data_IF_691320866559
#
_entry.id   IF_691320866559
#
_cell.length_a   1.000
_cell.length_b   1.000
_cell.length_c   1.000
_cell.angle_alpha   90.00
_cell.angle_beta   90.00
_cell.angle_gamma   90.00
#
_symmetry.space_group_name_H-M   'P 1'
#
loop_
_entity.id
_entity.type
_entity.pdbx_description
1 polymer ?
#
# COMPACT_ATOMS: atom_id res chain seq x y z
N UNK A 1 -0.15 -33.89 2.17
CA UNK A 1 -0.09 -34.76 0.93
C UNK A 1 1.15 -34.55 0.71
N UNK A 2 1.93 -36.30 0.39
CA UNK A 2 3.51 -36.09 0.05
C UNK A 2 4.03 -35.26 -1.06
N UNK A 3 4.91 -34.71 -1.32
CA UNK A 3 5.72 -34.08 -2.11
C UNK A 3 6.33 -35.34 -2.09
N UNK A 4 6.81 -35.46 -3.47
CA UNK A 4 7.79 -35.76 -4.11
C UNK A 4 8.92 -35.62 -4.52
N UNK A 5 9.81 -35.45 -4.51
CA UNK A 5 10.81 -34.77 -5.26
C UNK A 5 11.75 -35.20 -6.69
N UNK A 6 12.03 -34.47 -7.73
CA UNK A 6 12.36 -34.94 -9.25
C UNK A 6 13.90 -35.23 -8.87
N UNK A 7 13.93 -36.70 -10.03
CA UNK A 7 14.93 -36.86 -10.16
C UNK A 7 15.94 -36.53 -10.83
N UNK A 8 17.12 -36.67 -11.04
CA UNK A 8 18.31 -36.03 -12.07
C UNK A 8 17.82 -36.09 -13.44
N UNK A 9 18.33 -35.06 -14.39
CA UNK A 9 17.67 -35.48 -15.86
C UNK A 9 19.01 -36.63 -16.84
N UNK A 10 18.43 -37.05 -17.58
CA UNK A 10 19.39 -37.85 -18.31
C UNK A 10 18.85 -37.09 -19.30
N UNK A 11 19.77 -37.01 -20.58
CA UNK A 11 20.34 -36.16 -21.80
C UNK A 11 19.13 -36.81 -22.54
N UNK A 12 18.51 -35.44 -23.66
CA UNK A 12 17.91 -35.46 -24.84
C UNK A 12 17.23 -34.21 -24.74
N UNK A 13 16.91 -33.36 -26.09
CA UNK A 13 16.31 -32.64 -26.86
C UNK A 13 15.04 -32.49 -26.24
N UNK A 14 14.33 -31.72 -25.21
CA UNK A 14 12.72 -31.62 -25.35
C UNK A 14 12.88 -30.15 -24.56
N UNK A 15 11.68 -29.25 -25.58
CA UNK A 15 11.32 -27.74 -24.85
C UNK A 15 10.03 -29.18 -23.19
N UNK A 16 10.31 -28.40 -22.19
CA UNK A 16 9.18 -28.52 -20.69
C UNK A 16 8.49 -28.00 -21.20
N UNK A 17 7.59 -28.85 -21.71
CA UNK A 17 6.01 -28.32 -21.86
C UNK A 17 5.49 -28.37 -20.25
N UNK A 18 5.69 -27.48 -19.52
CA UNK A 18 5.01 -27.44 -18.68
C UNK A 18 3.24 -27.60 -18.36
N UNK A 19 3.19 -29.14 -18.60
CA UNK A 19 1.75 -29.90 -18.85
C UNK A 19 1.31 -29.51 -17.20
N UNK A 20 0.52 -28.53 -16.76
CA UNK A 20 -0.74 -28.35 -15.44
C UNK A 20 -1.80 -29.42 -15.83
N UNK A 21 -1.25 -30.45 -15.51
CA UNK A 21 -2.21 -31.79 -15.08
C UNK A 21 -2.97 -31.45 -14.00
N UNK A 22 -3.97 -31.05 -13.77
CA UNK A 22 -5.60 -30.93 -13.11
C UNK A 22 -6.86 -30.41 -13.43
N UNK A 23 -7.50 -31.17 -14.04
CA UNK A 23 -8.96 -30.73 -14.63
C UNK A 23 -9.68 -29.55 -13.42
N UNK A 24 -9.47 -29.72 -12.35
CA UNK A 24 -10.25 -29.05 -11.04
C UNK A 24 -10.64 -27.16 -11.74
N UNK A 25 -9.88 -26.46 -12.41
CA UNK A 25 -9.95 -25.21 -12.81
C UNK A 25 -10.73 -25.02 -13.46
N UNK A 26 -11.20 -25.68 -14.22
CA UNK A 26 -12.11 -25.27 -15.40
C UNK A 26 -13.27 -25.96 -15.63
N UNK A 27 -14.44 -25.68 -14.60
CA UNK A 27 -16.03 -25.94 -14.31
C UNK A 27 -16.14 -24.17 -13.60
N UNK A 28 -16.89 -22.99 -14.74
CA UNK A 28 -17.92 -22.27 -14.33
C UNK A 28 -17.65 -21.98 -12.80
N UNK A 29 -16.85 -21.19 -12.52
CA UNK A 29 -16.57 -20.38 -11.35
C UNK A 29 -17.24 -18.77 -11.46
N UNK A 30 -18.20 -18.40 -10.95
CA UNK A 30 -18.77 -17.27 -10.62
C UNK A 30 -17.91 -16.59 -10.50
N UNK A 31 -18.11 -14.78 -10.67
CA UNK A 31 -17.48 -13.69 -11.07
C UNK A 31 -17.94 -13.53 -9.11
N UNK A 32 -16.91 -13.88 -8.33
CA UNK A 32 -16.99 -13.25 -6.97
C UNK A 32 -15.52 -12.81 -6.11
N UNK A 33 -15.62 -11.15 -6.06
CA UNK A 33 -15.06 -10.83 -5.13
C UNK A 33 -14.73 -11.74 -4.13
N UNK A 34 -13.21 -11.58 -3.54
CA UNK A 34 -12.70 -12.57 -2.73
C UNK A 34 -12.28 -13.99 -3.37
N UNK A 35 -10.98 -14.17 -3.37
CA UNK A 35 -10.41 -15.54 -3.03
C UNK A 35 -9.15 -15.26 -1.66
N UNK A 36 -9.81 -15.69 -0.80
CA UNK A 36 -8.93 -15.17 0.47
C UNK A 36 -8.56 -16.83 0.02
N UNK A 37 -6.88 -17.30 0.68
CA UNK A 37 -6.29 -18.65 0.82
C UNK A 37 -5.84 -18.26 2.69
N UNK A 38 -6.71 -18.91 3.57
CA UNK A 38 -6.05 -19.55 4.49
C UNK A 38 -4.93 -20.20 4.58
N UNK A 39 -4.16 -19.90 5.92
CA UNK A 39 -2.80 -21.16 5.85
C UNK A 39 -1.93 -21.41 4.79
N UNK A 40 -1.04 -20.46 4.16
CA UNK A 40 0.05 -20.82 3.56
C UNK A 40 1.27 -20.38 4.96
N UNK A 41 1.91 -21.46 5.36
CA UNK A 41 2.65 -21.44 6.26
C UNK A 41 3.83 -19.70 5.73
N UNK A 42 4.40 -18.87 6.20
CA UNK A 42 5.14 -17.67 5.90
C UNK A 42 5.96 -17.99 4.63
N UNK A 43 6.79 -19.15 4.44
CA UNK A 43 7.73 -19.20 3.58
C UNK A 43 6.85 -19.20 1.85
N UNK A 44 5.29 -19.34 2.09
CA UNK A 44 4.57 -19.72 0.79
C UNK A 44 3.77 -18.85 0.29
N UNK A 45 3.59 -17.97 0.63
CA UNK A 45 2.68 -16.97 0.82
C UNK A 45 2.78 -15.60 -0.60
N UNK A 46 4.51 -14.95 -0.39
CA UNK A 46 5.00 -14.44 -1.31
C UNK A 46 4.96 -15.13 -3.03
N UNK A 47 5.32 -16.74 -2.76
CA UNK A 47 5.44 -17.77 -4.07
C UNK A 47 3.82 -17.71 -4.65
N UNK A 48 2.57 -17.84 -3.72
CA UNK A 48 1.66 -18.12 -4.17
C UNK A 48 1.46 -16.71 -4.92
N UNK A 49 1.12 -15.28 -4.49
CA UNK A 49 1.72 -14.36 -5.51
C UNK A 49 2.06 -14.19 -6.59
N UNK A 50 3.15 -14.89 -6.30
CA UNK A 50 4.17 -14.47 -7.64
C UNK A 50 3.74 -15.32 -9.19
N UNK A 51 3.42 -16.67 -8.62
CA UNK A 51 2.77 -17.31 -9.61
C UNK A 51 1.06 -16.95 -9.90
N UNK A 52 0.24 -16.44 -9.15
CA UNK A 52 -0.84 -15.83 -9.39
C UNK A 52 -0.64 -14.67 -10.75
N UNK A 53 0.63 -14.09 -10.43
CA UNK A 53 0.56 -12.79 -11.47
C UNK A 53 0.89 -13.86 -12.96
N UNK A 54 2.14 -14.60 -12.89
CA UNK A 54 2.46 -15.50 -14.13
C UNK A 54 1.62 -15.92 -14.52
N UNK A 55 0.54 -16.89 -13.85
CA UNK A 55 -1.11 -17.45 -15.03
C UNK A 55 -1.84 -16.62 -15.16
N UNK A 56 -1.86 -15.07 -14.66
CA UNK A 56 -2.82 -13.75 -15.23
C UNK A 56 -1.79 -13.34 -16.25
N UNK A 57 -0.87 -13.22 -16.38
CA UNK A 57 -0.44 -12.87 -17.87
C UNK A 57 -0.29 -13.97 -18.76
N UNK A 58 0.32 -15.36 -18.48
CA UNK A 58 0.41 -15.96 -19.42
C UNK A 58 -0.69 -16.76 -20.03
N UNK A 59 -1.89 -17.08 -18.97
CA UNK A 59 -3.09 -17.87 -19.04
C UNK A 59 -4.34 -17.23 -19.67
N UNK A 60 -4.43 -16.30 -18.41
CA UNK A 60 -5.82 -15.49 -18.63
C UNK A 60 -5.18 -14.48 -20.06
N UNK A 61 -4.18 -13.92 -20.49
CA UNK A 61 -3.95 -12.70 -21.39
C UNK A 61 -3.55 -11.78 -20.56
N UNK A 62 -3.72 -11.27 -19.33
CA UNK A 62 -3.98 -10.03 -19.39
C UNK A 62 -2.78 -9.01 -19.02
N UNK A 63 -2.99 -7.90 -19.56
CA UNK A 63 -1.82 -6.77 -19.83
C UNK A 63 -1.47 -6.44 -18.52
N UNK A 64 0.33 -6.47 -18.53
CA UNK A 64 0.83 -6.48 -17.01
C UNK A 64 0.99 -5.23 -16.84
N UNK A 65 0.51 -3.94 -17.53
CA UNK A 65 0.05 -2.67 -16.78
C UNK A 65 -1.07 -2.76 -16.52
N UNK A 66 -2.03 -3.45 -16.28
CA UNK A 66 -3.33 -3.72 -15.53
C UNK A 66 -3.49 -4.23 -14.57
N UNK A 67 -1.97 -5.06 -14.28
CA UNK A 67 -1.66 -5.76 -12.47
C UNK A 67 -1.26 -4.48 -11.94
N UNK A 68 -1.34 -4.79 -10.93
CA UNK A 68 -0.72 -4.05 -9.49
C UNK A 68 -0.68 -5.30 -8.72
N UNK A 69 0.81 -5.19 -8.08
CA UNK A 69 1.09 -6.31 -6.60
C UNK A 69 2.20 -5.48 -6.02
N UNK A 70 0.93 -4.89 -4.36
CA UNK A 70 2.01 -4.39 -3.80
C UNK A 70 1.85 -5.20 -2.39
N UNK A 71 3.22 -4.96 -1.72
CA UNK A 71 3.73 -5.72 -0.66
C UNK A 71 3.81 -5.11 0.54
N UNK A 72 3.74 -5.54 1.75
CA UNK A 72 4.50 -4.48 2.91
C UNK A 72 5.30 -5.67 3.15
N UNK A 73 6.39 -4.90 3.46
CA UNK A 73 8.00 -6.01 3.72
C UNK A 73 8.69 -5.65 5.94
N UNK A 74 8.37 -6.63 6.24
CA UNK A 74 8.99 -6.38 7.45
C UNK A 74 10.37 -6.78 7.73
N UNK A 75 10.65 -6.54 6.70
CA UNK A 75 12.65 -6.33 6.99
C UNK A 75 13.12 -4.81 6.28
N UNK A 76 13.38 -4.15 7.26
CA UNK A 76 14.35 -2.85 6.98
C UNK A 76 14.04 -2.32 8.54
N UNK A 77 14.81 -3.06 9.14
CA UNK A 77 15.86 -1.92 10.49
C UNK A 77 17.20 -1.15 10.01
N UNK A 78 17.46 -1.06 8.47
CA UNK A 78 18.53 -0.74 8.51
C UNK A 78 19.08 0.08 6.99
N UNK A 79 17.91 0.27 6.56
CA UNK A 79 18.15 0.82 5.10
C UNK A 79 17.51 2.30 5.47
N UNK A 80 18.43 3.45 4.34
CA UNK A 80 17.72 4.84 4.83
C UNK A 80 16.46 5.13 4.36
N UNK A 81 15.43 5.77 4.93
CA UNK A 81 14.14 6.37 4.16
C UNK A 81 14.12 6.35 2.91
N UNK A 82 14.81 7.25 1.76
CA UNK A 82 15.04 7.43 0.48
C UNK A 82 15.10 6.13 -0.03
N UNK A 83 15.22 4.81 0.57
CA UNK A 83 15.77 3.74 -0.22
C UNK A 83 14.34 2.72 -0.15
N UNK A 84 13.42 3.04 0.78
CA UNK A 84 12.06 2.34 0.93
C UNK A 84 10.71 2.16 0.16
N UNK A 85 11.37 3.54 -0.87
CA UNK A 85 10.63 3.00 -2.54
C UNK A 85 10.97 1.50 -3.01
N UNK A 86 11.83 1.18 -2.54
CA UNK A 86 12.46 -0.41 -3.18
C UNK A 86 12.17 -1.24 -2.59
N UNK A 87 11.82 -1.62 -1.55
CA UNK A 87 12.16 -2.77 -0.50
C UNK A 87 12.76 -4.18 -1.18
N UNK A 88 12.89 -4.66 -0.06
CA UNK A 88 13.43 -6.13 -0.60
C UNK A 88 12.42 -7.35 -0.97
N UNK A 89 11.59 -7.06 -0.29
CA UNK A 89 10.32 -7.89 -1.05
C UNK A 89 9.54 -7.90 -2.45
N UNK A 90 9.65 -6.63 -2.42
CA UNK A 90 9.26 -5.90 -3.79
C UNK A 90 10.23 -6.72 -4.60
N UNK A 91 11.71 -6.48 -4.51
CA UNK A 91 12.71 -6.89 -5.48
C UNK A 91 12.93 -8.66 -4.96
N UNK A 92 12.51 -9.44 -4.44
CA UNK A 92 12.40 -10.29 -4.24
C UNK A 92 10.85 -11.21 -5.31
N UNK A 93 10.23 -10.52 -5.40
CA UNK A 93 8.80 -10.69 -6.08
C UNK A 93 9.26 -10.76 -7.36
N UNK A 94 10.03 -9.61 -7.71
CA UNK A 94 10.56 -9.02 -9.35
C UNK A 94 11.36 -9.79 -9.62
N UNK A 95 12.46 -10.33 -8.90
CA UNK A 95 13.24 -11.55 -9.17
C UNK A 95 12.96 -12.89 -9.64
N UNK A 96 11.76 -13.28 -8.68
CA UNK A 96 11.13 -14.85 -9.13
C UNK A 96 9.77 -14.68 -10.27
N UNK A 97 9.51 -12.79 -10.35
CA UNK A 97 8.78 -13.07 -11.40
C UNK A 97 9.58 -12.63 -12.74
N UNK A 98 10.29 -12.47 -12.56
CA UNK A 98 11.23 -12.21 -14.25
C UNK A 98 11.84 -13.76 -14.59
N UNK A 99 12.14 -14.23 -13.62
CA UNK A 99 12.29 -15.91 -13.56
C UNK A 99 11.83 -16.75 -14.15
N UNK A 100 10.19 -16.22 -14.03
CA UNK A 100 8.93 -17.42 -14.66
C UNK A 100 8.59 -16.79 -15.98
N UNK A 101 8.43 -15.41 -16.14
CA UNK A 101 7.33 -14.82 -17.05
C UNK A 101 9.15 -13.85 -17.98
N UNK A 102 9.89 -13.51 -17.84
CA UNK A 102 11.27 -12.73 -18.42
C UNK A 102 11.20 -11.32 -18.10
N UNK A 103 12.73 -10.63 -17.99
CA UNK A 103 12.71 -9.48 -17.36
C UNK A 103 11.76 -8.41 -17.89
N UNK A 104 11.59 -8.46 -19.40
CA UNK A 104 10.96 -7.09 -20.39
C UNK A 104 9.55 -7.15 -20.09
N UNK A 105 8.59 -8.12 -19.76
CA UNK A 105 7.19 -8.65 -19.23
C UNK A 105 6.70 -8.13 -17.98
N UNK A 106 7.87 -8.85 -16.96
CA UNK A 106 8.34 -8.08 -15.33
C UNK A 106 8.18 -6.79 -15.19
N UNK A 107 8.83 -5.75 -16.03
CA UNK A 107 9.00 -4.78 -15.40
C UNK A 107 7.99 -3.76 -15.61
N UNK A 108 6.67 -4.11 -16.45
CA UNK A 108 5.95 -3.75 -17.01
C UNK A 108 4.60 -3.64 -15.92
N UNK A 109 4.67 -4.76 -15.26
CA UNK A 109 3.90 -5.05 -13.75
C UNK A 109 4.13 -3.84 -12.88
N UNK A 110 2.91 -3.37 -12.41
CA UNK A 110 2.91 -2.35 -11.27
C UNK A 110 2.99 -3.03 -9.91
N UNK A 111 4.63 -3.18 -10.21
CA UNK A 111 5.21 -3.99 -8.55
C UNK A 111 5.71 -3.41 -7.64
N UNK A 112 5.27 -3.16 -6.07
CA UNK A 112 6.16 -2.65 -5.30
C UNK A 112 5.31 -2.32 -3.95
N UNK A 113 5.54 -1.17 -3.48
CA UNK A 113 4.42 -0.96 -1.85
C UNK A 113 3.85 0.52 -2.39
N UNK A 114 3.07 0.54 -1.55
CA UNK A 114 1.68 1.20 -1.65
C UNK A 114 2.12 2.75 -1.43
N UNK A 115 3.19 3.39 -1.07
CA UNK A 115 4.18 4.57 -1.45
C UNK A 115 4.76 4.79 -2.47
N UNK A 116 5.38 3.43 -3.05
CA UNK A 116 6.37 3.58 -4.07
C UNK A 116 5.10 3.56 -5.43
N UNK A 117 4.14 2.92 -5.85
CA UNK A 117 3.33 2.88 -6.16
C UNK A 117 2.52 4.66 -6.31
N UNK A 118 1.93 4.87 -4.96
CA UNK A 118 1.38 6.22 -4.97
C UNK A 118 2.92 7.62 -5.55
N UNK A 119 3.83 7.19 -5.15
CA UNK A 119 4.91 8.16 -6.10
C UNK A 119 5.37 8.09 -7.41
N UNK A 120 4.95 7.08 -8.17
CA UNK A 120 5.18 6.65 -9.84
C UNK A 120 3.82 7.54 -9.98
N UNK A 121 2.37 7.42 -9.89
CA UNK A 121 1.47 7.80 -10.13
C UNK A 121 1.50 9.41 -9.35
N UNK A 122 1.64 9.76 -8.34
CA UNK A 122 2.03 11.54 -8.15
C UNK A 122 2.93 12.49 -9.19
N UNK A 123 4.02 11.79 -9.42
CA UNK A 123 5.09 11.97 -10.44
C UNK A 123 4.95 12.28 -11.76
N UNK A 124 3.82 11.64 -12.01
CA UNK A 124 3.36 11.36 -13.33
C UNK A 124 1.92 12.25 -13.34
N UNK A 125 1.02 12.53 -12.34
CA UNK A 125 -0.48 13.21 -12.52
C UNK A 125 -1.20 14.55 -11.13
N UNK A 126 -0.09 14.12 -10.78
CA UNK A 126 -0.11 14.80 -9.24
C UNK A 126 -0.39 16.61 -9.50
N UNK A 127 -0.29 17.10 -10.64
CA UNK A 127 -0.55 18.23 -10.74
C UNK A 127 -2.53 18.31 -11.05
N UNK A 128 -2.77 17.37 -11.19
CA UNK A 128 -4.56 17.06 -11.61
C UNK A 128 -5.15 17.25 -10.12
N UNK A 129 -4.05 17.34 -9.20
CA UNK A 129 -4.72 17.62 -7.58
C UNK A 129 -4.18 18.99 -7.23
N UNK A 130 -3.38 19.63 -7.99
CA UNK A 130 -2.54 20.64 -7.81
C UNK A 130 -1.27 20.85 -6.50
N UNK A 131 -0.54 19.34 -6.70
CA UNK A 131 0.70 18.92 -6.72
C UNK A 131 1.40 19.87 -7.45
N UNK A 132 2.77 20.77 -6.69
CA UNK A 132 3.41 20.95 -7.62
C UNK A 132 4.56 20.45 -8.05
N UNK A 133 5.05 21.02 -9.58
CA UNK A 133 6.09 20.09 -9.59
C UNK A 133 7.64 19.63 -8.52
N UNK A 134 8.21 19.28 -8.97
CA UNK A 134 9.63 18.64 -8.38
C UNK A 134 9.24 18.61 -6.77
N UNK A 135 8.08 18.09 -6.35
CA UNK A 135 8.25 18.18 -4.78
C UNK A 135 9.38 16.70 -4.37
N UNK A 136 9.74 17.23 -3.13
CA UNK A 136 10.85 16.24 -2.53
C UNK A 136 10.07 14.86 -1.40
N UNK A 137 10.71 14.34 -0.82
CA UNK A 137 10.43 13.04 -0.06
C UNK A 137 10.94 13.75 1.08
N UNK A 138 10.07 13.76 2.43
CA UNK A 138 10.61 14.10 3.45
C UNK A 138 10.91 13.18 4.44
N UNK A 139 12.29 12.84 5.14
CA UNK A 139 12.44 11.43 6.15
C UNK A 139 12.35 12.11 7.15
N UNK A 140 12.37 10.90 8.14
CA UNK A 140 12.40 11.13 9.56
C UNK A 140 12.63 12.08 10.12
N UNK A 141 13.85 12.37 9.85
CA UNK A 141 14.98 13.60 10.55
C UNK A 141 14.26 15.25 10.37
N UNK A 142 13.81 15.22 8.97
CA UNK A 142 12.92 16.30 8.53
C UNK A 142 12.06 16.80 9.23
N UNK A 143 10.95 15.57 9.17
CA UNK A 143 10.03 15.57 9.87
C UNK A 143 10.06 15.56 11.23
N UNK A 144 10.99 15.47 11.98
CA UNK A 144 11.28 15.67 13.79
C UNK A 144 11.51 17.27 13.27
N UNK A 145 12.38 18.09 12.50
CA UNK A 145 12.60 19.35 12.06
C UNK A 145 11.71 20.25 12.03
N UNK A 146 10.38 19.53 10.81
CA UNK A 146 9.24 20.28 10.89
C UNK A 146 8.19 20.51 12.02
N UNK A 147 7.84 19.53 12.79
CA UNK A 147 7.50 19.16 14.43
C UNK A 147 7.90 19.94 14.90
N UNK A 148 9.66 20.20 14.99
CA UNK A 148 10.01 21.58 16.17
C UNK A 148 9.43 23.01 15.98
N UNK A 149 9.67 22.63 14.67
CA UNK A 149 9.57 24.17 13.79
C UNK A 149 7.61 24.79 14.00
N UNK A 150 6.87 23.46 13.82
CA UNK A 150 5.30 23.50 14.28
C UNK A 150 5.48 24.25 15.85
N UNK A 151 5.82 23.40 17.18
CA UNK A 151 5.47 23.74 18.16
C UNK A 151 6.37 25.02 18.55
N UNK A 152 7.51 25.64 17.64
CA UNK A 152 7.61 26.94 18.05
C UNK A 152 7.23 28.15 17.47
N UNK A 153 6.10 27.92 16.58
CA UNK A 153 5.29 28.85 15.74
C UNK A 153 5.18 29.90 17.14
N UNK A 154 4.87 31.11 16.81
CA UNK A 154 4.66 32.28 18.14
C UNK A 154 2.61 31.51 18.19
N UNK A 155 1.87 31.24 16.95
CA UNK A 155 0.64 30.83 17.43
C UNK A 155 0.34 29.83 18.63
N UNK A 156 1.36 29.05 18.70
CA UNK A 156 1.56 27.84 19.64
C UNK A 156 2.44 27.76 20.95
N UNK A 157 3.09 28.63 20.76
CA UNK A 157 4.36 29.05 21.67
C UNK A 157 3.85 28.93 23.31
N UNK A 158 2.63 29.70 23.73
CA UNK A 158 2.22 29.80 25.31
C UNK A 158 1.31 28.80 25.06
N UNK A 159 1.08 27.74 24.16
CA UNK A 159 0.07 26.82 25.08
C UNK A 159 0.83 25.44 25.04
N UNK A 160 2.35 25.40 24.78
CA UNK A 160 3.25 24.68 24.76
C UNK A 160 4.97 25.02 25.56
N UNK A 161 4.26 26.04 26.39
CA UNK A 161 5.71 26.83 27.33
C UNK A 161 6.47 25.78 28.38
N UNK A 162 6.20 25.35 28.95
CA UNK A 162 6.36 23.84 29.76
C UNK A 162 6.66 22.50 29.10
N UNK A 163 6.84 22.66 27.43
CA UNK A 163 7.37 21.83 26.66
C UNK A 163 6.90 20.45 26.93
N UNK A 164 5.33 20.29 27.02
CA UNK A 164 4.68 18.98 27.33
C UNK A 164 4.83 18.34 26.22
N UNK A 165 4.73 18.93 24.92
CA UNK A 165 4.28 18.20 23.69
C UNK A 165 5.51 18.33 22.96
N UNK A 166 6.38 17.29 22.63
CA UNK A 166 7.39 16.84 22.46
C UNK A 166 7.68 16.95 20.69
N UNK A 167 8.46 17.06 20.18
CA UNK A 167 8.14 17.04 18.27
C UNK A 167 8.07 15.91 17.87
N UNK A 168 9.07 14.40 18.83
CA UNK A 168 8.58 13.17 18.13
C UNK A 168 7.13 13.09 18.26
N UNK A 169 6.20 12.89 19.34
CA UNK A 169 5.01 12.78 19.94
C UNK A 169 3.96 13.81 19.25
N UNK A 170 4.20 14.93 18.49
CA UNK A 170 3.90 15.65 17.69
C UNK A 170 3.77 15.00 16.05
N UNK A 171 4.84 14.75 15.57
CA UNK A 171 4.86 13.82 14.06
C UNK A 171 3.68 11.98 14.59
N UNK A 172 4.49 11.47 14.97
CA UNK A 172 3.72 10.51 15.49
C UNK A 172 2.16 10.56 15.38
N UNK A 173 1.61 11.51 16.11
CA UNK A 173 -0.08 12.08 16.53
C UNK A 173 -0.57 12.21 15.06
N UNK A 174 0.44 12.71 14.47
CA UNK A 174 0.12 13.60 12.95
C UNK A 174 0.15 11.82 11.90
N UNK A 175 1.29 11.87 12.17
CA UNK A 175 1.12 10.29 11.20
C UNK A 175 -0.19 9.03 11.36
N UNK A 176 -0.32 9.29 12.55
CA UNK A 176 -1.81 8.27 13.16
C UNK A 176 -2.86 8.76 12.51
N UNK A 177 -3.00 9.84 12.46
CA UNK A 177 -4.03 10.59 11.88
C UNK A 177 -4.42 10.64 9.98
N UNK A 178 -3.12 10.72 9.74
CA UNK A 178 -2.72 10.66 8.39
C UNK A 178 -3.24 9.14 8.20
N UNK A 179 -2.86 7.91 8.76
CA UNK A 179 -2.90 6.68 8.25
C UNK A 179 -4.45 6.11 8.54
N UNK A 180 -5.28 7.38 8.89
CA UNK A 180 -6.82 7.07 9.58
C UNK A 180 -7.75 7.85 8.80
N UNK A 181 -7.02 8.85 7.52
CA UNK A 181 -7.41 9.14 6.61
C UNK A 181 -8.01 10.94 6.87
N UNK A 182 -7.91 10.89 8.18
CA UNK A 182 -8.11 12.30 9.21
C UNK A 182 -7.55 13.55 8.61
N UNK A 183 -7.98 14.02 7.94
CA UNK A 183 -7.33 15.39 7.78
C UNK A 183 -7.57 16.76 8.79
N UNK A 184 -6.76 17.74 9.30
CA UNK A 184 -6.47 18.91 10.16
C UNK A 184 -7.60 19.13 10.37
N UNK A 185 -8.74 19.58 9.24
CA UNK A 185 -10.10 20.50 9.97
C UNK A 185 -11.31 19.35 9.86
N UNK A 186 -10.97 17.75 9.63
CA UNK A 186 -11.96 17.00 10.21
C UNK A 186 -11.71 16.46 11.80
N UNK A 187 -10.09 16.72 12.18
CA UNK A 187 -9.55 16.39 13.54
C UNK A 187 -10.06 17.53 14.29
N UNK A 188 -10.58 19.05 13.92
CA UNK A 188 -10.95 20.38 14.54
C UNK A 188 -12.21 20.23 14.73
N UNK A 189 -13.21 19.46 13.90
CA UNK A 189 -14.87 19.08 13.85
C UNK A 189 -15.01 17.97 14.96
N UNK A 190 -14.20 17.42 14.71
CA UNK A 190 -14.51 16.55 16.11
C UNK A 190 -13.96 17.02 17.35
N UNK A 191 -13.08 17.90 17.49
CA UNK A 191 -12.18 17.99 18.86
C UNK A 191 -13.11 18.38 20.14
N UNK A 192 -13.54 17.55 20.76
CA UNK A 192 -14.49 18.02 22.15
C UNK A 192 -13.35 18.28 23.25
N UNK A 193 -12.03 18.32 23.11
CA UNK A 193 -11.11 19.02 24.36
C UNK A 193 -10.29 20.16 23.91
N UNK A 194 -9.46 20.74 24.43
CA UNK A 194 -9.13 21.97 24.08
C UNK A 194 -7.53 21.18 23.56
N UNK A 195 -6.81 19.93 24.45
CA UNK A 195 -5.62 19.58 23.63
C UNK A 195 -6.28 18.65 23.00
N UNK A 196 -7.30 17.98 21.99
CA UNK A 196 -7.55 17.66 20.56
C UNK A 196 -8.00 18.63 19.56
N UNK A 197 -8.18 19.91 20.44
CA UNK A 197 -8.04 20.86 18.74
C UNK A 197 -7.00 21.27 19.35
N UNK A 198 -5.93 22.09 20.00
CA UNK A 198 -4.35 21.89 19.62
C UNK A 198 -3.72 21.14 18.32
N UNK A 199 -3.71 19.66 18.90
CA UNK A 199 -3.82 18.48 18.26
C UNK A 199 -3.94 19.23 16.37
N UNK A 200 -5.20 19.41 16.30
CA UNK A 200 -5.54 19.74 15.23
C UNK A 200 -4.77 21.35 14.17
N UNK A 201 -4.81 22.20 15.42
CA UNK A 201 -4.31 23.10 14.91
C UNK A 201 -2.66 23.24 14.48
N UNK A 202 -2.09 21.92 15.22
CA UNK A 202 -0.36 21.99 15.37
C UNK A 202 -0.65 21.11 13.65
N UNK A 203 -1.83 20.15 13.37
CA UNK A 203 -1.16 19.15 12.30
C UNK A 203 -1.65 20.36 11.27
N UNK A 204 -2.29 21.60 11.18
CA UNK A 204 -2.53 22.33 10.26
C UNK A 204 -1.13 22.74 9.93
N UNK A 205 -0.66 23.82 10.79
CA UNK A 205 0.28 24.49 10.82
C UNK A 205 1.81 23.54 10.05
N UNK A 206 1.77 21.90 10.70
CA UNK A 206 2.73 21.62 10.41
C UNK A 206 2.67 20.73 8.83
N UNK A 207 1.50 20.71 8.31
CA UNK A 207 1.08 20.66 6.78
C UNK A 207 1.51 21.88 6.06
N UNK A 208 1.09 22.83 6.66
CA UNK A 208 1.46 24.44 6.00
C UNK A 208 3.05 24.27 5.53
N UNK A 209 3.96 24.30 6.78
CA UNK A 209 5.43 24.10 6.38
C UNK A 209 5.89 23.38 5.61
N UNK A 210 5.21 21.81 5.32
CA UNK A 210 5.52 21.09 4.51
C UNK A 210 5.26 21.64 2.88
N UNK A 211 3.68 21.90 2.89
CA UNK A 211 3.63 22.47 1.17
C UNK A 211 4.37 23.59 0.93
N UNK A 212 4.81 25.12 2.29
CA UNK A 212 5.73 25.84 1.39
C UNK A 212 7.00 25.57 1.08
N UNK A 213 7.79 24.48 1.67
CA UNK A 213 8.76 24.10 0.86
C UNK A 213 8.51 22.66 -0.07
N UNK A 214 7.51 22.86 -0.32
CA UNK A 214 7.07 21.65 -1.72
C UNK A 214 7.83 20.26 -1.06
N UNK A 215 7.70 19.88 0.15
CA UNK A 215 7.66 18.59 0.75
C UNK A 215 6.53 17.77 0.92
N UNK A 216 6.19 16.47 0.84
CA UNK A 216 5.40 15.57 1.12
C UNK A 216 6.22 14.43 2.24
N UNK A 217 5.94 14.50 3.25
CA UNK A 217 6.28 13.68 4.09
C UNK A 217 5.42 11.78 3.69
N UNK A 218 6.06 10.73 4.43
CA UNK A 218 5.68 9.51 3.59
C UNK A 218 4.16 8.90 4.02
N UNK A 219 3.20 9.76 4.81
CA UNK A 219 2.11 9.25 4.76
C UNK A 219 1.37 10.30 4.02
N UNK A 220 1.72 11.49 3.50
CA UNK A 220 1.31 12.40 2.43
C UNK A 220 1.32 11.35 0.80
N UNK A 221 2.06 10.63 1.16
CA UNK A 221 2.46 9.98 -0.53
C UNK A 221 0.98 9.02 -0.50
N UNK A 222 0.51 8.90 0.11
CA UNK A 222 -0.56 7.91 0.36
C UNK A 222 -1.99 8.41 0.16
N UNK A 223 -1.51 9.77 1.16
CA UNK A 223 -3.23 10.56 1.29
C UNK A 223 -3.27 11.26 -0.46
N UNK A 224 -2.13 11.57 -0.49
CA UNK A 224 -2.54 12.12 -2.51
C UNK A 224 -2.73 11.37 -3.37
N UNK A 225 -2.31 9.99 -2.87
CA UNK A 225 -2.22 8.81 -4.02
C UNK A 225 -4.01 8.53 -3.85
N UNK A 226 -4.38 8.44 -2.72
CA UNK A 226 -5.77 8.04 -2.15
C UNK A 226 -6.58 9.11 -3.18
N UNK A 227 -6.38 10.63 -2.88
CA UNK A 227 -6.87 11.69 -3.32
C UNK A 227 -7.04 12.00 -4.91
N UNK A 228 -5.74 11.50 -5.34
CA UNK A 228 -5.29 11.37 -6.92
C UNK A 228 -6.73 10.52 -7.78
N UNK A 229 -6.62 9.25 -6.81
CA UNK A 229 -7.28 8.03 -7.36
C UNK A 229 -9.26 8.30 -7.20
N UNK A 230 -9.36 8.83 -6.04
CA UNK A 230 -10.62 9.15 -5.70
C UNK A 230 -11.36 10.06 -6.83
N UNK A 231 -10.38 11.39 -7.11
CA UNK A 231 -11.14 12.03 -8.20
C UNK A 231 -10.57 11.98 -9.12
N UNK A 232 -9.63 11.47 -9.76
CA UNK A 232 -9.41 10.70 -11.22
C UNK A 232 -9.44 9.60 -11.67
N UNK A 233 -10.87 8.98 -11.41
CA UNK A 233 -10.53 7.27 -11.85
C UNK A 233 -10.52 6.51 -13.03
N UNK A 234 -10.51 7.81 -13.90
CA UNK A 234 -9.80 7.27 -15.31
C UNK A 234 -8.30 6.99 -14.69
N UNK A 235 -7.75 7.34 -14.69
CA UNK A 235 -5.96 7.21 -13.98
C UNK A 235 -5.48 5.62 -13.97
N UNK A 236 -6.77 5.05 -13.48
CA UNK A 236 -6.95 3.97 -12.55
C UNK A 236 -7.33 2.63 -13.27
N UNK A 237 -8.28 3.26 -14.75
CA UNK A 237 -9.08 2.70 -15.26
C UNK A 237 -8.63 1.12 -15.91
N UNK A 238 -7.79 1.08 -16.23
CA UNK A 238 -7.04 0.37 -16.79
C UNK A 238 -6.69 -1.01 -16.18
N UNK A 239 -6.29 -0.70 -14.69
CA UNK A 239 -6.09 -1.82 -13.65
C UNK A 239 -7.58 -2.90 -13.83
N UNK A 240 -7.27 -4.31 -14.14
CA UNK A 240 -7.84 -5.34 -14.18
C UNK A 240 -7.81 -6.07 -12.76
N UNK A 241 -6.41 -6.34 -11.69
CA UNK A 241 -6.57 -6.73 -11.19
C UNK A 241 -5.14 -6.61 -10.17
N UNK A 242 -5.52 -6.65 -8.50
CA UNK A 242 -5.23 -5.85 -7.70
C UNK A 242 -4.29 -7.24 -6.78
N UNK A 243 -3.03 -7.60 -6.25
CA UNK A 243 -2.54 -8.31 -5.83
C UNK A 243 -2.40 -7.61 -3.95
N UNK A 244 -2.55 -8.27 -3.12
CA UNK A 244 -2.02 -7.20 -1.63
C UNK A 244 -1.20 -8.58 -1.20
N UNK A 245 0.21 -8.41 -0.51
CA UNK A 245 0.77 -9.23 0.52
C UNK A 245 0.58 -9.03 1.53
N UNK A 246 0.59 -9.59 2.61
CA UNK A 246 0.55 -9.49 4.41
C UNK A 246 -0.65 -7.73 4.31
N UNK A 247 -1.87 -8.29 3.74
CA UNK A 247 -2.97 -7.80 4.28
C UNK A 247 -3.24 -6.76 5.76
N UNK A 248 -3.18 -7.71 6.28
CA UNK A 248 -3.33 -8.18 7.82
C UNK A 248 -2.57 -6.47 8.49
N UNK A 249 -1.77 -6.11 8.04
CA UNK A 249 -0.95 -5.08 8.46
C UNK A 249 -1.24 -3.80 7.71
N UNK A 250 -2.38 -3.69 6.52
CA UNK A 250 -3.08 -2.69 6.23
C UNK A 250 -3.72 -1.81 7.14
N UNK A 251 -3.37 -0.14 6.78
CA UNK A 251 -4.25 0.91 7.80
C UNK A 251 -5.39 1.70 6.96
N UNK A 252 -6.03 2.29 7.42
CA UNK A 252 -7.62 2.77 6.08
C UNK A 252 -7.04 3.30 5.39
N UNK A 253 -6.28 4.04 5.03
CA UNK A 253 -6.05 5.22 3.91
C UNK A 253 -5.70 3.76 3.02
N UNK A 254 -4.79 2.51 3.05
CA UNK A 254 -3.92 1.63 2.21
C UNK A 254 -5.10 0.79 1.34
N UNK A 255 -6.26 0.24 2.71
CA UNK A 255 -7.43 -0.16 2.35
C UNK A 255 -8.31 0.59 1.46
N UNK A 256 -8.12 2.03 1.25
CA UNK A 256 -9.09 2.88 0.79
C UNK A 256 -8.56 2.88 -0.46
N UNK A 257 -7.16 3.17 -0.89
CA UNK A 257 -6.11 3.04 -2.12
C UNK A 257 -7.07 1.52 -2.39
N UNK A 258 -6.76 0.39 -2.12
CA UNK A 258 -6.70 -0.68 -2.77
C UNK A 258 -8.04 -0.71 -3.24
N UNK A 259 -9.33 -0.34 -2.26
CA UNK A 259 -10.76 -0.34 -3.05
C UNK A 259 -11.17 0.64 -4.03
N UNK A 260 -10.20 1.98 -4.29
CA UNK A 260 -10.29 2.36 -5.47
C UNK A 260 -9.58 1.72 -6.82
N UNK A 261 -8.73 0.89 -6.44
CA UNK A 261 -7.18 0.24 -7.59
C UNK A 261 -8.39 -0.99 -8.01
N UNK A 262 -9.47 -1.51 -7.22
CA UNK A 262 -9.96 -2.20 -7.14
C UNK A 262 -11.70 -2.49 -7.63
N UNK A 263 -11.93 -1.04 -7.47
CA UNK A 263 -12.86 -1.05 -8.35
C UNK A 263 -14.08 -1.46 -9.44
N UNK A 264 -13.37 -1.83 -10.86
CA UNK A 264 -13.83 -1.82 -11.56
C UNK A 264 -12.84 -3.44 -11.98
N UNK A 265 -12.03 -4.05 -10.99
CA UNK A 265 -11.13 -5.50 -11.40
C UNK A 265 -11.45 -6.16 -10.06
N UNK A 266 -10.39 -8.01 -10.12
CA UNK A 266 -10.35 -8.07 -8.97
C UNK A 266 -9.56 -7.70 -8.01
N UNK A 267 -9.39 -8.24 -7.07
CA UNK A 267 -8.68 -8.19 -5.87
C UNK A 267 -7.64 -9.70 -4.75
N UNK A 268 -7.03 -9.59 -4.87
CA UNK A 268 -6.43 -11.00 -3.90
C UNK A 268 -5.46 -11.08 -3.20
N UNK A 269 -6.47 -11.20 -1.93
CA UNK A 269 -5.24 -10.72 -0.45
C UNK A 269 -4.88 -11.77 -0.09
N UNK A 270 -3.25 -11.46 0.28
CA UNK A 270 -2.79 -13.04 1.26
C UNK A 270 -2.91 -12.04 2.66
N UNK A 271 -2.39 -12.98 3.61
CA UNK A 271 -2.12 -12.47 4.72
C UNK A 271 -2.29 -13.55 6.33
N UNK A 272 -2.06 -13.13 6.73
CA UNK A 272 -2.01 -13.85 8.42
C UNK A 272 -2.42 -13.36 9.71
N UNK A 273 -3.44 -13.58 10.07
CA UNK A 273 -4.34 -12.68 10.98
C UNK A 273 -3.29 -12.99 12.61
N UNK A 274 -2.51 -14.24 12.42
CA UNK A 274 -1.47 -14.61 13.76
C UNK A 274 -0.46 -13.91 13.97
N UNK A 275 0.02 -13.42 12.37
CA UNK A 275 1.16 -12.45 12.09
C UNK A 275 0.55 -11.00 12.42
N UNK A 276 -0.28 -10.31 12.64
CA UNK A 276 -0.49 -9.18 12.69
C UNK A 276 0.42 -8.13 13.87
N UNK A 277 1.41 -7.96 13.68
CA UNK A 277 2.65 -7.63 15.28
C UNK A 277 2.81 -6.21 14.88
N UNK A 278 2.04 -5.47 13.98
CA UNK A 278 2.37 -3.75 13.42
C UNK A 278 1.30 -3.39 14.11
N UNK A 279 0.20 -3.47 15.05
CA UNK A 279 -0.60 -2.29 15.43
C UNK A 279 -0.06 -1.33 15.93
N UNK A 280 1.71 -0.88 16.17
CA UNK A 280 2.10 0.25 16.29
C UNK A 280 2.66 0.96 14.93
N UNK A 281 2.24 0.48 13.65
CA UNK A 281 1.69 1.16 12.29
C UNK A 281 0.47 1.44 12.10
N UNK A 282 -0.72 1.28 12.69
CA UNK A 282 -2.18 1.87 12.59
C UNK A 282 -2.78 0.22 12.01
N UNK A 283 -1.80 -0.96 11.86
CA UNK A 283 -2.54 -1.63 10.93
C UNK A 283 -3.79 -2.15 11.54
N UNK A 284 -5.31 -2.00 10.91
CA UNK A 284 -6.30 -2.30 11.61
C UNK A 284 -6.92 -3.48 11.11
N UNK A 285 -6.77 -4.82 12.22
CA UNK A 285 -7.23 -5.92 12.26
C UNK A 285 -8.60 -6.12 11.69
N UNK A 286 -9.36 -5.15 11.66
CA UNK A 286 -11.19 -4.91 11.23
C UNK A 286 -11.06 -4.96 10.03
N UNK A 287 -9.36 -4.83 8.85
CA UNK A 287 -9.93 -4.97 7.48
C UNK A 287 -10.00 -6.35 6.93
N UNK A 288 -9.37 -7.29 7.88
CA UNK A 288 -9.58 -8.37 7.27
C UNK A 288 -10.73 -9.11 7.26
N UNK A 289 -11.15 -8.79 8.47
CA UNK A 289 -12.95 -8.98 8.81
C UNK A 289 -13.58 -7.97 8.23
N UNK A 290 -13.19 -6.83 7.39
CA UNK A 290 -14.33 -6.44 7.01
C UNK A 290 -14.53 -7.16 5.42
N UNK A 291 -13.27 -7.33 5.29
CA UNK A 291 -13.42 -8.26 3.75
C UNK A 291 -13.85 -9.69 3.81
N UNK A 292 -13.91 -10.33 4.89
CA UNK A 292 -14.19 -11.60 5.10
C UNK A 292 -15.91 -11.17 5.86
N UNK A 293 -16.53 -10.41 6.01
CA UNK A 293 -18.02 -10.19 6.08
C UNK A 293 -18.30 -9.53 5.48
N UNK A 294 -17.79 -9.01 4.24
CA UNK A 294 -18.61 -8.26 2.91
C UNK A 294 -18.62 -8.78 2.10
N UNK A 295 -20.11 -9.87 2.19
CA UNK A 295 -20.28 -10.56 1.06
C UNK A 295 -21.17 -9.68 0.03
N UNK A 296 -20.76 -8.32 -0.02
CA UNK A 296 -21.70 -7.36 -0.92
C UNK A 296 -20.58 -6.35 -1.12
N UNK A 297 -19.83 -6.53 -2.04
CA UNK A 297 -18.79 -5.17 -2.78
C UNK A 297 -19.96 -4.08 -3.75
N UNK A 298 -21.53 -4.51 -3.64
CA UNK A 298 -21.56 -3.35 -4.54
C UNK A 298 -23.09 -3.28 -2.88
N UNK A 299 -22.56 -1.97 -2.68
CA UNK A 299 -22.92 -0.38 -2.05
C UNK A 299 -21.67 0.69 -1.32
N UNK A 300 -21.76 1.29 -2.11
CA UNK A 300 -20.99 2.69 -1.63
C UNK A 300 -22.20 3.93 -2.18
N UNK A 301 -22.88 4.18 -1.04
CA UNK A 301 -23.72 5.14 -1.83
C UNK A 301 -23.38 6.29 -2.84
N UNK A 302 -23.99 6.68 -3.86
CA UNK A 302 -23.95 6.93 -4.94
C UNK A 302 -22.86 8.48 -4.49
N UNK A 303 -22.48 8.60 -5.51
CA UNK A 303 -21.58 9.82 -5.29
C UNK A 303 -21.83 10.22 -7.12
#
# INVERSE_FOLDING_TARGET
>A
AKFLEPEPAQSGSAATKLQFADPCWTRKWYVSMLQLTYHVSPCGKTRVLTYRIAYLLRQCEIPPPALVAVTFTNKVHFVPPSAWLQLASAKEMQHRLTALIGGSVASEVILGTFHGMCVTFLRKHGSKIGLKSNWVICDRDQQLAYGKATLKDPQFADQNQDQSIKPKTLVESISKAKSQGSSPEEMLRQAETPFKKLMAMLYRSYSDLLEADNCLDFDDLLLFGEQLFRSHPAIISHIQHVLIDEFQDTNTVQYQIMRLLAHRGAVTVVGDPDQGIYGFRYAQSINLEKMTKGNTFCELPNL
#
